data_IF_145943672586
#
_entry.id   IF_145943672586
#
_cell.length_a   1.000
_cell.length_b   1.000
_cell.length_c   1.000
_cell.angle_alpha   90.00
_cell.angle_beta   90.00
_cell.angle_gamma   90.00
#
_symmetry.space_group_name_H-M   'P 1'
#
loop_
_entity.id
_entity.type
_entity.pdbx_description
1 polymer ?
#
# COMPACT_ATOMS: atom_id res chain seq x y z
N UNK A 1 59.53 -1.70 78.47
CA UNK A 1 60.66 -3.14 78.07
C UNK A 1 59.52 -3.89 78.39
N UNK A 2 59.32 -4.63 77.09
CA UNK A 2 59.32 -6.14 76.82
C UNK A 2 58.74 -6.54 75.64
N UNK A 3 59.70 -6.65 74.97
CA UNK A 3 59.10 -7.57 73.78
C UNK A 3 59.09 -9.16 74.13
N UNK A 4 57.90 -9.78 72.94
CA UNK A 4 58.05 -10.96 72.85
C UNK A 4 56.72 -11.55 73.20
N UNK A 5 55.90 -12.15 72.47
CA UNK A 5 56.18 -13.39 71.67
C UNK A 5 54.89 -13.18 70.42
N UNK A 6 55.27 -13.71 69.25
CA UNK A 6 54.61 -14.27 67.68
C UNK A 6 54.10 -15.52 68.39
N UNK A 7 52.81 -15.91 68.40
CA UNK A 7 52.16 -17.03 67.59
C UNK A 7 51.21 -16.90 66.51
N UNK A 8 51.62 -18.07 65.38
CA UNK A 8 50.96 -17.76 64.40
C UNK A 8 49.72 -18.87 64.64
N UNK A 9 48.77 -18.02 64.17
CA UNK A 9 47.36 -19.17 63.92
C UNK A 9 47.05 -19.60 62.32
N UNK A 10 46.86 -20.46 62.16
CA UNK A 10 46.34 -20.92 60.95
C UNK A 10 44.95 -20.81 61.26
N UNK A 11 43.93 -19.79 60.50
CA UNK A 11 42.68 -19.76 60.00
C UNK A 11 42.32 -20.83 59.57
N UNK A 12 41.84 -21.38 59.30
CA UNK A 12 41.19 -22.62 58.22
C UNK A 12 39.72 -21.94 58.43
N UNK A 13 38.97 -21.18 57.46
CA UNK A 13 37.94 -20.64 57.25
C UNK A 13 37.09 -21.60 56.25
N UNK A 14 36.08 -22.07 57.21
CA UNK A 14 34.90 -22.87 56.85
C UNK A 14 33.39 -22.47 56.29
N UNK A 15 33.96 -21.88 55.09
CA UNK A 15 32.39 -21.34 54.36
C UNK A 15 31.19 -21.77 54.48
N UNK A 16 30.59 -21.46 54.82
CA UNK A 16 29.21 -21.94 55.23
C UNK A 16 28.73 -22.08 53.27
N UNK A 17 28.27 -23.55 53.05
CA UNK A 17 27.59 -24.02 51.63
C UNK A 17 25.99 -23.29 51.48
N UNK A 18 25.64 -22.17 51.13
CA UNK A 18 24.51 -21.49 50.40
C UNK A 18 23.89 -22.35 49.74
N UNK A 19 23.05 -23.41 49.82
CA UNK A 19 22.13 -24.32 48.40
C UNK A 19 21.52 -23.35 47.94
N UNK A 20 21.66 -22.84 47.16
CA UNK A 20 20.77 -21.47 46.28
C UNK A 20 19.66 -22.56 45.82
N UNK A 21 18.63 -22.28 46.00
CA UNK A 21 17.70 -23.20 44.84
C UNK A 21 17.24 -21.77 44.10
N UNK A 22 17.89 -22.16 42.57
CA UNK A 22 17.35 -22.19 41.52
C UNK A 22 15.87 -22.52 41.26
N UNK A 23 14.68 -21.45 41.28
CA UNK A 23 13.41 -21.69 40.74
C UNK A 23 13.89 -21.21 39.50
N UNK A 24 13.90 -22.21 38.50
CA UNK A 24 13.96 -22.75 37.33
C UNK A 24 12.74 -22.34 36.82
N UNK A 25 12.40 -20.93 36.16
CA UNK A 25 10.76 -20.56 35.66
C UNK A 25 11.42 -20.84 34.72
N UNK A 26 10.51 -21.81 34.03
CA UNK A 26 10.21 -21.67 32.35
C UNK A 26 10.05 -20.69 31.81
N UNK A 27 10.65 -20.25 30.87
CA UNK A 27 10.08 -19.12 29.98
C UNK A 27 9.03 -19.19 29.32
N UNK A 28 7.84 -19.04 29.41
CA UNK A 28 6.21 -18.55 28.94
C UNK A 28 6.78 -18.62 27.51
N UNK A 29 6.97 -19.33 26.55
CA UNK A 29 6.62 -19.70 25.38
C UNK A 29 6.06 -18.08 25.10
N UNK A 30 6.88 -17.10 24.65
CA UNK A 30 6.46 -16.10 23.90
C UNK A 30 5.52 -16.76 22.34
N UNK A 31 4.21 -16.43 22.62
CA UNK A 31 3.96 -16.81 21.24
C UNK A 31 4.56 -16.13 20.20
N UNK A 32 5.10 -16.74 19.31
CA UNK A 32 4.96 -15.42 17.71
C UNK A 32 3.99 -14.93 17.73
N UNK A 33 3.78 -13.99 17.45
CA UNK A 33 2.34 -13.64 17.09
C UNK A 33 1.43 -14.19 15.99
N UNK A 34 0.68 -14.78 16.81
CA UNK A 34 -0.20 -15.46 15.67
C UNK A 34 -1.04 -15.27 14.33
N UNK A 35 0.67 -15.96 13.64
CA UNK A 35 0.04 -15.44 12.28
C UNK A 35 -1.46 -15.59 11.64
N UNK A 36 -1.95 -14.97 11.57
CA UNK A 36 -3.43 -14.63 11.07
C UNK A 36 -3.48 -15.38 9.37
N UNK A 37 -4.14 -16.49 9.48
CA UNK A 37 -4.65 -17.82 8.38
C UNK A 37 -6.34 -18.41 8.43
N UNK A 38 -6.39 -18.62 7.14
CA UNK A 38 -7.68 -19.20 6.48
C UNK A 38 -7.61 -20.45 7.17
N UNK A 39 -8.93 -20.80 8.13
CA UNK A 39 -9.11 -21.74 8.62
C UNK A 39 -8.95 -23.32 7.36
N UNK A 40 -9.53 -23.11 6.49
CA UNK A 40 -9.52 -23.65 5.49
C UNK A 40 -9.30 -23.12 3.99
N UNK A 41 -8.01 -23.53 3.30
CA UNK A 41 -7.67 -22.98 1.84
C UNK A 41 -6.98 -23.91 1.04
N UNK A 42 -7.98 -23.43 -0.08
CA UNK A 42 -7.38 -24.75 -1.58
C UNK A 42 -6.59 -23.47 -2.82
N UNK A 43 -5.67 -24.01 -3.31
CA UNK A 43 -4.90 -23.29 -4.23
C UNK A 43 -4.63 -24.66 -5.56
N UNK A 44 -5.16 -24.22 -6.40
CA UNK A 44 -5.55 -25.27 -7.78
C UNK A 44 -4.63 -23.81 -9.10
N UNK A 45 -3.79 -24.40 -9.96
CA UNK A 45 -3.77 -23.87 -11.00
C UNK A 45 -4.76 -24.12 -12.14
N UNK A 46 -5.20 -22.79 -12.36
CA UNK A 46 -6.34 -22.78 -13.24
C UNK A 46 -5.57 -22.60 -15.13
N UNK A 47 -6.19 -23.71 -16.14
CA UNK A 47 -5.65 -24.00 -17.43
C UNK A 47 -6.94 -23.44 -18.14
N UNK A 48 -8.28 -22.92 -17.69
CA UNK A 48 -9.31 -22.54 -18.62
C UNK A 48 -9.33 -21.40 -19.22
N UNK A 49 -8.44 -20.54 -19.29
CA UNK A 49 -8.33 -19.44 -20.21
C UNK A 49 -9.53 -18.58 -20.39
N UNK A 50 -10.29 -18.50 -18.71
CA UNK A 50 -11.36 -17.37 -18.84
C UNK A 50 -10.74 -15.99 -18.15
N UNK A 51 -11.96 -15.05 -17.78
CA UNK A 51 -11.80 -13.97 -17.07
C UNK A 51 -11.09 -14.26 -16.03
N UNK A 52 -10.25 -13.80 -15.52
CA UNK A 52 -10.35 -13.24 -13.38
C UNK A 52 -11.01 -12.55 -12.70
N UNK A 53 -11.73 -13.86 -11.98
CA UNK A 53 -12.88 -12.98 -10.64
C UNK A 53 -12.68 -13.31 -9.78
N UNK A 54 -13.05 -12.19 -8.83
CA UNK A 54 -12.90 -12.68 -7.66
C UNK A 54 -13.97 -12.19 -6.42
N UNK A 55 -15.10 -12.85 -5.82
CA UNK A 55 -15.77 -12.12 -4.36
C UNK A 55 -15.16 -10.77 -3.64
N UNK A 56 -13.74 -10.99 -3.96
CA UNK A 56 -13.21 -9.92 -2.76
C UNK A 56 -12.23 -9.03 -3.62
N UNK A 57 -12.44 -7.35 -3.31
CA UNK A 57 -11.59 -7.08 -4.29
C UNK A 57 -9.93 -6.60 -4.00
N UNK A 58 -9.49 -7.31 -5.40
CA UNK A 58 -7.96 -7.48 -5.13
C UNK A 58 -6.91 -6.24 -5.56
N UNK A 59 -7.45 -4.93 -4.80
CA UNK A 59 -7.19 -3.78 -5.44
C UNK A 59 -6.17 -3.18 -4.22
N UNK A 60 -5.27 -2.15 -4.11
CA UNK A 60 -4.43 -1.69 -2.40
C UNK A 60 -5.23 -0.82 -1.96
N UNK A 61 -6.69 -0.82 -2.41
CA UNK A 61 -7.57 0.73 -1.78
C UNK A 61 -8.36 -0.75 -0.06
N UNK A 62 -8.69 -0.08 0.72
CA UNK A 62 -9.06 -0.01 1.52
C UNK A 62 -10.62 -0.68 1.43
N UNK A 63 -11.15 0.37 0.53
CA UNK A 63 -12.73 -0.35 0.05
C UNK A 63 -13.20 -1.63 0.24
N UNK A 64 -13.92 -2.24 0.17
CA UNK A 64 -14.88 -3.92 0.11
C UNK A 64 -16.01 -4.05 0.69
N UNK A 65 -16.66 -4.91 0.30
CA UNK A 65 -17.58 -5.74 0.49
C UNK A 65 -17.62 -7.18 1.53
N UNK A 66 -18.62 -7.13 3.11
CA UNK A 66 -18.03 -8.45 3.63
C UNK A 66 -18.34 -9.61 2.30
N UNK A 67 -17.72 -10.22 3.10
CA UNK A 67 -17.97 -11.26 2.05
C UNK A 67 -18.24 -13.02 3.20
N UNK A 68 -18.53 -12.56 4.56
CA UNK A 68 -18.98 -13.59 5.49
C UNK A 68 -17.58 -14.53 6.02
N UNK A 69 -16.52 -13.95 5.41
CA UNK A 69 -15.16 -14.52 5.81
C UNK A 69 -14.54 -15.35 4.55
N UNK A 70 -15.48 -15.55 3.44
CA UNK A 70 -15.17 -16.39 2.11
C UNK A 70 -14.29 -15.36 1.45
N UNK A 71 -13.45 -16.13 0.67
CA UNK A 71 -12.25 -15.28 -0.47
C UNK A 71 -12.20 -16.76 -1.39
N UNK A 72 -12.93 -16.14 -2.70
CA UNK A 72 -12.66 -16.91 -3.55
C UNK A 72 -12.15 -15.76 -4.86
N UNK A 73 -10.76 -15.98 -5.35
CA UNK A 73 -10.36 -15.50 -6.32
C UNK A 73 -10.30 -17.18 -7.34
N UNK A 74 -10.37 -16.30 -8.31
CA UNK A 74 -10.82 -17.61 -9.59
C UNK A 74 -9.20 -16.74 -10.55
N UNK A 75 -8.71 -17.49 -11.18
CA UNK A 75 -7.98 -17.69 -12.61
C UNK A 75 -7.17 -16.15 -12.54
N UNK A 76 -6.55 -15.74 -11.48
CA UNK A 76 -5.45 -14.79 -10.41
C UNK A 76 -3.93 -15.16 -10.96
N UNK A 77 -3.11 -14.39 -10.85
CA UNK A 77 -1.59 -14.50 -10.97
C UNK A 77 -1.32 -14.06 -9.66
N UNK A 78 -0.06 -14.82 -9.21
CA UNK A 78 0.81 -14.84 -8.16
C UNK A 78 1.02 -13.12 -8.15
N UNK A 79 1.29 -12.45 -8.80
CA UNK A 79 1.18 -11.18 -9.01
C UNK A 79 0.11 -10.41 -8.14
N UNK A 80 -1.26 -10.73 -9.29
CA UNK A 80 -2.15 -9.81 -8.75
C UNK A 80 -2.03 -10.08 -6.87
N UNK A 81 -1.85 -11.18 -6.65
CA UNK A 81 -2.59 -11.84 -5.18
C UNK A 81 -0.94 -11.05 -4.38
N UNK A 82 0.04 -11.02 -4.91
CA UNK A 82 0.97 -9.92 -4.04
C UNK A 82 1.19 -8.43 -3.94
N UNK A 83 -0.20 -8.10 -5.16
CA UNK A 83 0.34 -6.63 -5.04
C UNK A 83 -1.07 -6.35 -4.08
N UNK A 84 -1.92 -7.20 -4.33
CA UNK A 84 -3.21 -7.16 -3.10
C UNK A 84 -2.29 -7.75 -1.52
N UNK A 85 -1.87 -8.30 -1.46
CA UNK A 85 -1.66 -9.01 0.15
C UNK A 85 -0.07 -8.09 0.30
N UNK A 86 0.45 -7.51 -0.05
CA UNK A 86 1.30 -6.59 0.47
C UNK A 86 0.91 -5.57 0.58
N UNK A 87 0.20 -4.79 -0.42
CA UNK A 87 -0.17 -3.32 -0.50
C UNK A 87 0.89 -2.80 -1.61
N UNK A 88 1.40 -3.43 -3.02
CA UNK A 88 2.46 -3.28 -3.36
C UNK A 88 2.76 -2.16 -4.53
N UNK A 89 3.14 -0.97 -4.26
CA UNK A 89 2.45 0.06 -4.89
C UNK A 89 3.47 0.08 -6.33
N UNK A 90 3.14 0.92 -6.93
CA UNK A 90 3.06 1.19 -8.70
C UNK A 90 4.95 1.29 -8.99
N UNK A 91 5.56 1.96 -7.74
CA UNK A 91 6.89 2.57 -7.80
C UNK A 91 7.72 0.93 -7.07
N UNK A 92 7.00 0.21 -6.78
CA UNK A 92 7.83 -1.51 -5.89
C UNK A 92 7.75 -1.92 -7.27
N UNK A 93 6.47 -2.18 -7.51
CA UNK A 93 6.08 -2.83 -8.84
C UNK A 93 6.91 -2.76 -9.80
N UNK A 94 7.60 -1.68 -10.36
CA UNK A 94 8.20 -1.37 -11.53
C UNK A 94 9.90 -1.97 -11.25
N UNK A 95 9.80 -0.95 -10.16
CA UNK A 95 11.08 -1.19 -9.47
C UNK A 95 12.32 -1.79 -9.25
N UNK A 96 11.28 -3.16 -8.76
CA UNK A 96 11.42 -4.36 -8.06
C UNK A 96 10.77 -5.90 -8.23
N UNK A 97 9.60 -5.79 -8.15
CA UNK A 97 9.08 -7.21 -7.27
C UNK A 97 8.98 -8.15 -9.01
N UNK A 98 9.25 -7.47 -10.28
CA UNK A 98 9.10 -7.65 -11.34
C UNK A 98 10.16 -8.23 -11.88
N UNK A 99 11.30 -7.99 -11.38
CA UNK A 99 12.87 -8.68 -11.85
C UNK A 99 13.44 -9.85 -11.39
N UNK A 100 12.81 -10.18 -10.35
CA UNK A 100 13.05 -11.42 -9.68
C UNK A 100 11.93 -13.10 -9.21
N UNK A 101 10.52 -12.12 -10.16
CA UNK A 101 9.83 -13.21 -9.83
C UNK A 101 9.97 -13.97 -11.56
N UNK A 102 9.68 -15.33 -11.41
CA UNK A 102 9.26 -16.46 -12.20
C UNK A 102 8.80 -16.02 -13.15
N UNK A 103 8.80 -15.86 -14.74
CA UNK A 103 7.92 -16.00 -15.13
C UNK A 103 6.58 -15.96 -14.96
N UNK A 104 5.94 -17.50 -14.70
CA UNK A 104 5.27 -18.64 -13.88
C UNK A 104 4.36 -17.82 -13.33
N UNK A 105 4.75 -16.62 -12.02
CA UNK A 105 4.08 -16.18 -11.37
C UNK A 105 3.64 -14.91 -12.13
N UNK A 106 3.59 -14.73 -13.21
CA UNK A 106 2.58 -13.54 -13.88
C UNK A 106 1.98 -14.22 -15.18
N UNK A 107 2.43 -15.68 -15.87
CA UNK A 107 1.80 -16.02 -16.82
C UNK A 107 0.94 -16.74 -16.10
N UNK A 108 1.55 -17.69 -15.33
CA UNK A 108 0.08 -18.81 -14.76
C UNK A 108 -0.65 -18.50 -13.65
N UNK A 109 -1.92 -19.09 -13.78
CA UNK A 109 -3.35 -18.72 -13.06
C UNK A 109 -3.68 -19.64 -11.98
N UNK A 110 -4.06 -19.31 -11.32
CA UNK A 110 -4.35 -19.81 -9.95
C UNK A 110 -5.94 -19.88 -9.50
N UNK A 111 -7.05 -20.90 -9.00
CA UNK A 111 -8.00 -20.85 -8.32
C UNK A 111 -8.01 -20.70 -6.86
N UNK A 112 -8.14 -19.88 -5.87
CA UNK A 112 -7.64 -20.07 -4.70
C UNK A 112 -9.35 -19.47 -4.00
N UNK A 113 -9.41 -20.89 -3.19
CA UNK A 113 -10.91 -20.66 -2.80
C UNK A 113 -10.66 -20.73 -0.84
N UNK A 114 -10.80 -20.35 -0.21
CA UNK A 114 -10.58 -20.08 1.42
C UNK A 114 -11.42 -19.36 2.37
N UNK A 115 -11.45 -19.86 3.36
CA UNK A 115 -12.68 -19.82 4.93
C UNK A 115 -11.79 -19.48 5.89
N UNK A 116 -12.14 -17.98 6.17
CA UNK A 116 -11.76 -17.55 7.45
C UNK A 116 -12.30 -17.25 8.69
N UNK A 117 -12.15 -18.12 10.07
CA UNK A 117 -12.48 -18.56 11.03
C UNK A 117 -13.41 -17.67 11.40
N UNK A 118 -13.04 -16.47 11.24
CA UNK A 118 -14.06 -15.10 11.44
C UNK A 118 -15.06 -15.31 10.57
N UNK A 119 -16.73 -15.12 10.32
CA UNK A 119 -17.16 -14.34 9.73
C UNK A 119 -17.41 -13.01 9.19
N UNK A 120 -16.34 -12.22 10.36
CA UNK A 120 -16.48 -10.33 9.36
C UNK A 120 -15.06 -10.34 9.60
N UNK A 121 -13.71 -10.71 8.40
CA UNK A 121 -12.81 -10.48 8.62
C UNK A 121 -12.65 -9.23 8.11
N UNK A 122 -11.82 -8.01 8.42
CA UNK A 122 -11.51 -6.91 7.62
C UNK A 122 -10.42 -7.31 6.22
N UNK A 123 -10.53 -5.69 5.80
CA UNK A 123 -9.38 -6.11 4.28
C UNK A 123 -8.20 -6.37 5.00
N UNK A 124 -7.79 -5.76 5.55
CA UNK A 124 -6.29 -6.11 6.30
C UNK A 124 -5.96 -7.42 7.22
N UNK A 125 -7.49 -7.86 7.92
CA UNK A 125 -7.41 -9.51 8.06
C UNK A 125 -7.18 -10.23 7.04
N UNK A 126 -7.59 -9.73 5.77
CA UNK A 126 -7.73 -10.67 4.59
C UNK A 126 -6.47 -10.98 4.13
N UNK A 127 -5.52 -9.85 3.46
CA UNK A 127 -4.81 -9.45 3.24
C UNK A 127 -3.36 -10.30 3.83
N UNK A 128 -3.49 -10.14 6.10
CA UNK A 128 -2.31 -10.96 6.27
C UNK A 128 -2.91 -12.29 6.22
N UNK A 129 -4.16 -12.92 5.83
CA UNK A 129 -4.20 -14.63 5.65
C UNK A 129 -3.86 -15.45 4.56
N UNK A 130 -3.90 -14.21 3.77
CA UNK A 130 -3.47 -14.42 2.28
C UNK A 130 -2.05 -14.56 2.06
N UNK A 131 -1.22 -13.04 2.63
CA UNK A 131 -0.07 -13.78 2.86
C UNK A 131 0.26 -15.15 3.87
N UNK A 132 -0.24 -15.48 4.26
CA UNK A 132 0.59 -16.92 5.30
C UNK A 132 -0.04 -17.84 4.34
N UNK A 133 -0.77 -18.16 4.12
CA UNK A 133 -1.52 -19.00 2.64
C UNK A 133 0.05 -18.83 1.35
N UNK A 134 0.45 -17.85 1.18
CA UNK A 134 1.24 -17.67 0.00
C UNK A 134 2.66 -18.00 0.62
N UNK A 135 2.89 -17.82 1.52
CA UNK A 135 4.35 -18.44 2.25
C UNK A 135 4.23 -19.77 2.35
N UNK A 136 2.90 -20.29 2.94
CA UNK A 136 2.55 -21.73 2.90
C UNK A 136 2.64 -22.38 1.63
N UNK A 137 2.14 -22.00 0.86
CA UNK A 137 2.11 -23.31 -0.75
C UNK A 137 2.76 -22.47 -1.59
N UNK A 138 3.54 -21.52 -1.67
CA UNK A 138 4.83 -20.98 -2.71
C UNK A 138 5.59 -20.16 -1.88
N UNK A 139 6.32 -21.16 -0.50
CA UNK A 139 7.35 -21.22 -0.14
C UNK A 139 7.59 -19.35 -0.37
N UNK A 140 6.81 -18.48 -0.26
CA UNK A 140 7.30 -17.14 -0.43
C UNK A 140 7.87 -16.62 0.61
N UNK A 141 9.00 -16.01 0.20
CA UNK A 141 9.80 -15.55 1.41
C UNK A 141 10.00 -14.01 0.63
N UNK A 142 9.66 -12.62 1.61
CA UNK A 142 9.46 -11.39 0.53
C UNK A 142 10.41 -10.56 1.74
N UNK A 143 10.56 -9.53 1.08
CA UNK A 143 11.14 -7.67 2.13
C UNK A 143 11.10 -6.98 1.63
N UNK A 144 11.40 -6.01 1.60
CA UNK A 144 11.57 -4.45 1.80
C UNK A 144 12.41 -3.87 1.89
N UNK A 145 13.40 -3.56 0.73
CA UNK A 145 14.87 -2.63 1.16
C UNK A 145 14.48 -0.95 0.51
N UNK A 146 15.04 -0.36 1.08
CA UNK A 146 15.51 0.76 0.57
C UNK A 146 16.48 0.94 -0.79
N UNK A 147 15.96 1.73 -1.72
CA UNK A 147 16.83 2.41 -3.15
C UNK A 147 16.80 3.45 -3.20
N UNK A 148 17.93 4.50 -3.67
CA UNK A 148 17.78 6.05 -3.84
C UNK A 148 17.74 5.76 -5.38
N UNK A 149 16.53 6.23 -6.09
CA UNK A 149 16.60 6.13 -7.73
C UNK A 149 15.80 7.70 -7.67
N UNK A 150 15.68 8.45 -9.29
CA UNK A 150 15.31 9.36 -9.61
C UNK A 150 13.62 9.09 -8.96
N UNK A 151 13.52 10.43 -8.49
CA UNK A 151 11.86 10.04 -8.01
C UNK A 151 11.06 11.71 -8.52
N UNK A 152 9.81 12.43 -8.27
CA UNK A 152 9.55 13.36 -7.87
C UNK A 152 8.98 13.34 -6.25
N UNK A 153 9.58 14.57 -5.85
CA UNK A 153 9.12 14.84 -4.09
C UNK A 153 7.68 15.64 -4.61
N UNK A 154 6.78 15.65 -3.95
CA UNK A 154 5.43 16.42 -3.97
C UNK A 154 5.55 17.16 -2.54
N UNK A 155 5.69 18.70 -3.22
CA UNK A 155 5.34 19.45 -1.96
C UNK A 155 4.43 20.51 -2.38
N UNK A 156 4.16 21.53 -1.14
CA UNK A 156 3.29 22.65 -0.77
C UNK A 156 4.07 23.54 -1.62
N UNK A 157 3.06 24.31 -2.92
CA UNK A 157 3.61 25.51 -3.65
C UNK A 157 3.59 27.16 -2.00
N UNK A 158 2.78 26.43 -1.42
CA UNK A 158 3.06 27.49 0.14
C UNK A 158 3.00 27.00 1.10
N UNK A 159 3.69 26.94 2.09
CA UNK A 159 3.93 26.44 3.24
C UNK A 159 2.48 26.12 3.81
N UNK A 160 1.63 25.72 4.40
CA UNK A 160 0.41 25.59 5.19
C UNK A 160 -0.77 25.47 4.40
N UNK A 161 -0.88 25.81 3.14
CA UNK A 161 -1.46 26.42 2.08
C UNK A 161 -1.72 25.30 0.95
N UNK A 162 -2.95 24.45 0.80
CA UNK A 162 -3.16 23.96 -0.30
C UNK A 162 -4.01 25.00 -1.57
N UNK A 163 -4.05 24.38 -2.43
CA UNK A 163 -5.02 24.77 -3.78
C UNK A 163 -6.60 24.36 -3.27
N UNK A 164 -7.47 25.13 -4.22
CA UNK A 164 -8.93 25.35 -4.22
C UNK A 164 -9.53 24.02 -4.18
N UNK A 165 -8.40 22.89 -4.80
CA UNK A 165 -9.36 21.88 -4.81
C UNK A 165 -9.05 20.28 -4.20
N UNK A 166 -7.95 20.92 -2.88
CA UNK A 166 -7.48 20.15 -1.96
C UNK A 166 -7.73 20.65 -0.92
N UNK A 167 -8.71 19.98 0.11
CA UNK A 167 -9.49 20.46 1.23
C UNK A 167 -9.08 19.09 2.17
N UNK A 168 -9.08 19.64 3.33
CA UNK A 168 -9.62 18.21 4.54
C UNK A 168 -10.83 17.77 4.74
N UNK A 169 -10.67 16.63 4.56
CA UNK A 169 -12.28 15.70 4.34
C UNK A 169 -12.53 16.15 5.62
N UNK A 170 -14.01 16.27 5.48
CA UNK A 170 -15.06 17.11 6.69
C UNK A 170 -16.01 15.62 6.88
N UNK A 171 -15.44 14.86 8.24
CA UNK A 171 -15.93 13.74 8.82
C UNK A 171 -17.79 13.44 8.86
N UNK A 172 -18.26 14.54 8.56
CA UNK A 172 -19.68 14.84 8.73
C UNK A 172 -20.61 14.49 7.27
N UNK A 173 -19.71 14.39 6.15
CA UNK A 173 -19.99 14.46 5.04
C UNK A 173 -19.92 12.93 4.52
N UNK A 174 -21.10 12.01 4.79
CA UNK A 174 -21.35 10.57 4.35
C UNK A 174 -20.40 10.03 3.25
N UNK A 175 -19.85 9.13 2.96
CA UNK A 175 -19.51 8.60 1.98
C UNK A 175 -20.51 7.30 1.24
N UNK A 176 -21.46 7.80 1.22
CA UNK A 176 -22.90 6.98 0.93
C UNK A 176 -23.83 7.73 0.23
N UNK A 177 -23.58 7.49 -0.85
CA UNK A 177 -24.20 7.94 -2.07
C UNK A 177 -23.83 7.87 -3.33
N UNK A 178 -24.23 7.47 -4.21
CA UNK A 178 -23.56 7.53 -5.87
C UNK A 178 -24.08 9.10 -5.92
N UNK A 179 -23.23 10.07 -5.76
CA UNK A 179 -23.92 11.52 -6.71
C UNK A 179 -23.67 11.14 -8.40
N UNK A 180 -25.27 11.23 -8.35
CA UNK A 180 -25.12 11.21 -9.94
C UNK A 180 -23.73 12.48 -10.44
N UNK A 181 -23.35 11.48 -11.70
CA UNK A 181 -21.94 12.17 -12.57
C UNK A 181 -22.40 13.29 -13.00
N UNK A 182 -21.43 14.15 -12.10
CA UNK A 182 -21.58 15.99 -12.54
C UNK A 182 -22.31 15.92 -14.21
N UNK A 183 -23.49 16.87 -13.57
CA UNK A 183 -23.38 17.02 -15.62
C UNK A 183 -21.88 17.56 -15.87
N UNK A 184 -21.92 17.27 -18.05
CA UNK A 184 -20.92 17.55 -18.15
C UNK A 184 -20.63 19.20 -18.16
N UNK A 185 -19.48 19.98 -17.44
CA UNK A 185 -20.09 21.42 -17.49
C UNK A 185 -19.87 21.91 -16.09
N UNK A 186 -20.46 20.71 -15.20
CA UNK A 186 -20.18 20.92 -13.81
C UNK A 186 -18.63 21.71 -13.65
N UNK A 187 -18.30 22.80 -12.59
CA UNK A 187 -17.32 23.02 -12.28
C UNK A 187 -16.41 22.38 -11.66
N UNK A 188 -15.13 21.84 -11.74
CA UNK A 188 -14.21 20.97 -10.75
C UNK A 188 -14.11 21.60 -9.13
N UNK A 189 -14.24 22.85 -8.77
CA UNK A 189 -14.32 23.17 -7.83
C UNK A 189 -15.64 23.05 -6.68
N UNK A 190 -16.56 22.78 -7.41
CA UNK A 190 -18.02 22.90 -6.74
C UNK A 190 -17.98 21.39 -6.32
N UNK A 191 -16.72 20.47 -6.68
CA UNK A 191 -16.91 18.53 -6.59
C UNK A 191 -15.95 18.54 -5.70
N UNK A 192 -14.93 19.38 -5.13
CA UNK A 192 -14.18 18.73 -3.61
C UNK A 192 -14.89 18.29 -2.62
N UNK A 193 -15.20 17.31 -2.12
CA UNK A 193 -15.63 16.55 -0.86
C UNK A 193 -16.53 15.74 -1.62
N UNK A 194 -17.45 15.79 -3.10
CA UNK A 194 -18.71 15.60 -2.90
C UNK A 194 -18.21 14.16 -4.18
N UNK A 195 -17.24 14.25 -4.99
CA UNK A 195 -17.22 13.36 -5.68
C UNK A 195 -15.30 12.42 -5.55
N UNK A 196 -15.30 10.88 -5.09
CA UNK A 196 -16.33 10.12 -5.81
C UNK A 196 -17.60 9.46 -4.82
N UNK A 197 -18.45 9.15 -5.17
CA UNK A 197 -19.40 8.30 -4.12
C UNK A 197 -18.98 8.06 -2.96
N UNK A 198 -18.04 6.98 -3.09
CA UNK A 198 -17.82 6.08 -2.14
C UNK A 198 -16.13 6.79 -1.95
N UNK A 199 -15.72 6.87 -0.85
CA UNK A 199 -14.34 7.07 0.00
C UNK A 199 -13.42 6.13 -0.01
N UNK A 200 -12.36 6.75 0.19
CA UNK A 200 -10.70 5.39 0.43
C UNK A 200 -10.35 5.01 -0.80
N UNK A 201 -10.97 5.41 -1.95
CA UNK A 201 -10.49 4.92 -3.26
C UNK A 201 -10.75 6.56 -4.34
N UNK A 202 -9.99 6.53 -5.37
CA UNK A 202 -9.76 7.21 -6.24
C UNK A 202 -10.91 7.37 -7.25
N UNK A 203 -11.06 8.01 -8.51
CA UNK A 203 -11.76 7.64 -9.41
C UNK A 203 -10.99 8.14 -10.56
N UNK A 204 -11.21 8.16 -11.76
CA UNK A 204 -11.45 8.59 -12.99
C UNK A 204 -12.40 8.97 -14.07
N UNK A 205 -13.04 9.70 -14.54
CA UNK A 205 -13.96 10.39 -15.63
C UNK A 205 -13.28 11.18 -16.42
N UNK A 206 -13.53 10.31 -17.51
CA UNK A 206 -13.23 11.31 -18.73
C UNK A 206 -14.60 12.58 -19.22
N UNK A 207 -14.25 13.59 -18.94
CA UNK A 207 -15.26 15.03 -19.65
C UNK A 207 -15.37 15.10 -20.68
N UNK A 208 -14.28 15.30 -21.85
CA UNK A 208 -14.40 15.32 -22.84
C UNK A 208 -13.42 14.91 -23.54
N UNK A 209 -13.14 15.29 -24.93
CA UNK A 209 -11.69 14.90 -25.37
C UNK A 209 -10.40 14.86 -25.20
N UNK A 210 -10.06 15.91 -24.35
CA UNK A 210 -9.02 16.81 -23.67
C UNK A 210 -9.01 17.16 -22.46
N UNK A 211 -9.65 16.84 -21.59
CA UNK A 211 -10.55 16.79 -20.24
C UNK A 211 -10.76 15.20 -19.37
N UNK A 212 -9.59 14.60 -18.66
CA UNK A 212 -9.48 13.65 -17.55
C UNK A 212 -10.04 14.72 -16.52
N UNK A 213 -10.94 14.31 -15.49
CA UNK A 213 -11.23 14.33 -14.20
C UNK A 213 -10.72 13.32 -12.99
N UNK A 214 -10.24 13.73 -12.19
CA UNK A 214 -9.32 12.69 -11.40
C UNK A 214 -10.00 12.89 -10.16
N UNK A 215 -10.25 12.05 -8.68
CA UNK A 215 -10.65 12.75 -7.72
C UNK A 215 -10.71 11.31 -6.88
N UNK A 216 -10.91 11.99 -5.36
CA UNK A 216 -10.57 10.64 -4.00
C UNK A 216 -11.12 11.95 -3.11
N UNK A 217 -12.11 11.15 -1.89
CA UNK A 217 -12.14 11.16 -0.66
C UNK A 217 -12.05 10.40 0.24
N UNK A 218 -11.89 11.51 1.53
CA UNK A 218 -11.02 10.64 2.85
C UNK A 218 -10.14 9.72 2.49
N UNK A 219 -9.34 10.52 1.82
CA UNK A 219 -8.25 10.00 1.45
C UNK A 219 -6.35 10.64 2.15
N UNK A 220 -5.60 9.82 2.29
CA UNK A 220 -5.06 9.69 3.25
C UNK A 220 -3.63 10.76 2.08
N UNK A 221 -2.72 11.79 2.24
CA UNK A 221 -1.72 12.15 0.91
C UNK A 221 -1.16 10.87 0.34
N UNK A 222 -0.57 9.90 1.10
CA UNK A 222 -0.15 8.93 0.41
C UNK A 222 -0.94 7.64 -0.89
N UNK A 223 -2.41 7.68 -0.22
CA UNK A 223 -3.51 7.16 -1.18
C UNK A 223 -3.24 8.24 -2.62
N UNK A 224 -3.30 9.38 -2.01
CA UNK A 224 -3.43 10.47 -3.35
C UNK A 224 -1.97 10.16 -4.31
N UNK A 225 -0.85 10.54 -3.50
CA UNK A 225 0.58 10.40 -4.36
C UNK A 225 0.64 8.94 -5.08
N UNK A 226 0.00 7.72 -4.43
CA UNK A 226 -0.22 6.78 -4.99
C UNK A 226 -0.75 6.96 -6.82
N UNK A 227 -2.11 7.69 -6.45
CA UNK A 227 -3.11 7.61 -7.20
C UNK A 227 -2.74 8.48 -8.24
N UNK A 228 -1.20 9.88 -7.89
CA UNK A 228 -1.00 10.74 -8.91
C UNK A 228 -0.07 9.82 -9.82
N UNK A 229 0.49 9.15 -9.56
CA UNK A 229 1.84 8.18 -9.75
C UNK A 229 0.88 7.48 -10.74
N UNK A 230 0.29 6.65 -10.69
CA UNK A 230 -0.55 6.00 -11.84
C UNK A 230 -1.21 6.63 -13.05
N UNK A 231 -2.04 7.75 -12.40
CA UNK A 231 -2.05 8.87 -13.33
C UNK A 231 -1.28 9.75 -14.13
N UNK A 232 -0.06 9.87 -14.12
CA UNK A 232 0.99 10.82 -14.29
C UNK A 232 1.75 10.06 -15.69
N UNK A 233 1.02 8.97 -15.87
CA UNK A 233 2.30 7.65 -16.68
C UNK A 233 3.78 8.21 -16.19
N UNK A 234 4.02 8.22 -15.44
CA UNK A 234 5.51 8.63 -15.42
C UNK A 234 6.51 7.23 -14.62
N UNK A 235 7.63 7.62 -15.36
CA UNK A 235 8.29 6.46 -15.08
C UNK A 235 9.04 6.46 -13.74
N UNK A 236 8.58 8.07 -13.11
CA UNK A 236 9.23 7.74 -11.61
C UNK A 236 8.38 8.26 -10.97
N UNK A 237 8.54 7.60 -9.16
CA UNK A 237 7.89 7.80 -8.27
C UNK A 237 7.39 8.96 -8.14
N UNK A 238 6.26 9.33 -7.18
CA UNK A 238 5.87 10.82 -7.01
C UNK A 238 6.26 9.90 -5.33
N UNK A 239 6.63 10.93 -4.12
CA UNK A 239 7.09 10.80 -2.82
C UNK A 239 6.30 11.91 -2.02
N UNK A 240 5.60 11.87 -1.24
CA UNK A 240 4.58 12.99 -0.34
C UNK A 240 5.88 13.44 0.54
N UNK A 241 6.62 14.89 0.11
CA UNK A 241 6.97 15.90 1.02
C UNK A 241 6.16 17.31 1.49
N UNK A 242 4.83 16.78 0.85
CA UNK A 242 3.99 17.93 1.88
C UNK A 242 3.54 18.21 3.46
N UNK A 243 3.85 17.59 3.89
CA UNK A 243 3.80 17.15 5.28
C UNK A 243 2.65 17.56 6.06
N UNK A 244 1.43 17.24 5.23
CA UNK A 244 -0.13 17.33 5.46
C UNK A 244 -0.73 15.87 5.95
N UNK A 245 -0.90 16.05 7.12
CA UNK A 245 -1.15 15.21 8.30
C UNK A 245 -2.96 14.88 7.91
N UNK A 246 -3.56 14.01 8.19
CA UNK A 246 -5.40 13.63 7.79
C UNK A 246 -5.62 12.74 6.86
N UNK A 247 -6.96 13.23 6.39
CA UNK A 247 -7.37 12.71 5.37
C UNK A 247 -8.25 14.09 4.35
N UNK A 248 -7.89 13.84 2.99
CA UNK A 248 -8.07 14.94 2.31
C UNK A 248 -9.46 14.46 1.13
N UNK A 249 -10.14 15.52 0.53
CA UNK A 249 -10.77 15.48 -0.39
C UNK A 249 -10.04 16.41 -1.85
N UNK A 250 -9.94 15.60 -2.70
CA UNK A 250 -9.41 16.14 -3.61
C UNK A 250 -9.91 15.94 -5.23
N UNK A 251 -9.96 16.95 -6.31
CA UNK A 251 -10.40 16.92 -7.15
C UNK A 251 -9.29 17.40 -8.36
N UNK A 252 -8.70 16.84 -9.49
CA UNK A 252 -7.85 17.39 -10.56
C UNK A 252 -8.65 17.35 -11.83
N UNK A 253 -8.87 18.29 -12.38
CA UNK A 253 -9.17 18.30 -14.24
C UNK A 253 -7.66 18.39 -15.25
N UNK A 254 -7.41 17.63 -15.81
CA UNK A 254 -6.06 18.54 -16.56
C UNK A 254 -6.53 17.30 -18.18
N UNK A 255 -5.55 17.71 -19.06
CA UNK A 255 -5.73 17.09 -20.40
C UNK A 255 -4.86 15.78 -20.27
N UNK A 256 -5.26 14.65 -20.29
CA UNK A 256 -4.83 13.69 -20.57
C UNK A 256 -3.70 13.50 -21.78
N UNK A 257 -3.69 14.15 -22.43
CA UNK A 257 -2.49 14.19 -24.22
C UNK A 257 -1.17 15.16 -23.33
N UNK A 258 -1.56 15.78 -22.11
CA UNK A 258 -0.20 16.24 -21.43
C UNK A 258 0.86 14.64 -21.12
N UNK A 259 0.10 13.95 -20.44
CA UNK A 259 1.02 12.95 -20.00
C UNK A 259 1.89 12.15 -20.54
N UNK A 260 1.89 12.44 -21.50
CA UNK A 260 2.91 11.19 -22.67
C UNK A 260 3.88 12.04 -23.32
N UNK A 261 3.79 13.27 -23.52
CA UNK A 261 5.13 13.97 -24.22
C UNK A 261 5.65 15.14 -23.51
N UNK A 262 6.95 14.81 -23.09
CA UNK A 262 8.11 15.66 -23.43
C UNK A 262 8.60 16.54 -24.65
N UNK A 263 8.12 17.61 -24.56
CA UNK A 263 8.19 18.05 -26.06
C UNK A 263 7.24 18.65 -27.33
N UNK A 264 6.19 17.98 -27.02
CA UNK A 264 4.98 18.42 -27.49
C UNK A 264 3.90 20.32 -27.36
N UNK A 265 4.99 21.26 -27.57
CA UNK A 265 4.37 22.52 -27.84
C UNK A 265 3.08 22.34 -28.72
N UNK A 266 1.88 21.56 -28.22
CA UNK A 266 0.47 21.96 -29.12
C UNK A 266 0.46 22.85 -28.69
N UNK A 267 0.21 24.05 -29.63
CA UNK A 267 -0.49 25.65 -29.75
C UNK A 267 -1.63 25.41 -28.97
N UNK A 268 -2.02 26.48 -28.04
CA UNK A 268 -3.36 26.03 -27.49
C UNK A 268 -5.09 26.22 -28.19
N UNK A 269 -4.68 24.86 -27.96
CA UNK A 269 -6.61 24.54 -28.85
C UNK A 269 -7.60 25.64 -27.84
N UNK A 270 -8.24 26.27 -28.46
CA UNK A 270 -9.70 26.80 -27.18
C UNK A 270 -10.10 26.05 -26.31
N UNK A 271 -10.35 24.53 -26.60
CA UNK A 271 -10.34 23.67 -25.37
C UNK A 271 -9.59 22.70 -24.63
N UNK A 272 -8.47 23.27 -24.97
CA UNK A 272 -7.03 22.35 -24.17
C UNK A 272 -7.16 22.27 -22.97
N UNK A 273 -6.63 21.51 -22.13
CA UNK A 273 -7.06 21.78 -20.21
C UNK A 273 -5.42 22.13 -19.78
N UNK A 274 -5.40 22.55 -18.81
CA UNK A 274 -4.20 22.76 -18.25
C UNK A 274 -3.33 21.06 -18.00
N UNK A 275 -2.07 21.37 -18.33
CA UNK A 275 -0.95 20.15 -18.35
C UNK A 275 -1.14 19.54 -17.15
N UNK A 276 -0.85 18.21 -16.77
CA UNK A 276 -1.04 17.98 -15.65
C UNK A 276 0.07 18.20 -14.51
N UNK A 277 0.94 18.83 -14.87
CA UNK A 277 1.77 19.65 -13.60
C UNK A 277 1.14 21.22 -13.53
N UNK A 278 0.58 21.96 -14.62
CA UNK A 278 -0.04 22.96 -13.87
C UNK A 278 -1.01 22.53 -13.55
N UNK A 279 -2.06 21.69 -13.73
CA UNK A 279 -3.32 21.17 -12.62
C UNK A 279 -3.05 21.07 -11.06
N UNK A 280 -1.85 19.90 -11.08
CA UNK A 280 -1.47 20.00 -9.75
C UNK A 280 -1.50 21.24 -8.67
N UNK A 281 -0.53 22.20 -9.54
CA UNK A 281 0.53 23.45 -8.94
C UNK A 281 -1.19 24.56 -8.78
N UNK A 282 -1.94 24.30 -9.81
CA UNK A 282 -3.13 25.74 -9.65
C UNK A 282 -4.59 25.30 -8.92
N UNK A 283 -4.24 24.04 -8.91
CA UNK A 283 -6.07 23.08 -8.24
C UNK A 283 -5.82 22.75 -6.97
N UNK A 284 -4.96 21.83 -7.01
CA UNK A 284 -4.04 21.50 -5.46
C UNK A 284 -3.37 22.40 -4.61
N UNK A 285 -2.39 23.24 -5.18
CA UNK A 285 -1.34 23.92 -4.52
C UNK A 285 -0.19 23.23 -4.15
N UNK A 286 -0.08 22.03 -5.24
CA UNK A 286 1.22 21.41 -5.19
C UNK A 286 1.82 21.26 -6.24
N UNK A 287 3.78 20.97 -6.23
CA UNK A 287 4.28 21.12 -6.77
C UNK A 287 5.51 19.66 -6.81
N UNK A 288 5.52 18.96 -8.07
CA UNK A 288 6.52 17.95 -8.26
C UNK A 288 7.93 18.84 -8.82
N UNK A 289 8.69 17.92 -7.74
CA UNK A 289 10.03 18.89 -7.95
C UNK A 289 10.97 17.45 -8.25
N UNK A 290 12.03 17.22 -9.66
CA UNK A 290 12.52 16.31 -10.26
C UNK A 290 13.89 16.25 -9.15
N UNK A 291 14.40 14.86 -8.11
CA UNK A 291 14.78 14.79 -7.06
C UNK A 291 15.39 13.13 -7.06
N UNK A 292 16.45 12.68 -5.92
CA UNK A 292 16.58 11.09 -5.62
C UNK A 292 15.86 11.15 -4.64
N UNK A 293 15.70 10.36 -4.15
CA UNK A 293 15.29 9.76 -3.06
C UNK A 293 14.84 8.29 -2.87
N UNK A 294 15.22 8.10 -1.35
CA UNK A 294 15.06 6.78 -1.22
C UNK A 294 13.61 6.28 -1.29
N UNK A 295 13.22 5.30 -2.32
CA UNK A 295 12.08 4.22 -2.62
C UNK A 295 11.97 3.27 -1.59
N UNK A 296 10.52 2.57 -0.94
CA UNK A 296 10.76 0.97 -0.56
C UNK A 296 10.65 0.61 -1.78
N UNK A 297 11.20 -0.41 -2.47
CA UNK A 297 11.33 -1.90 -3.35
C UNK A 297 10.39 -2.78 -2.45
N UNK A 298 9.56 -3.26 -3.12
CA UNK A 298 9.35 -4.92 -2.65
C UNK A 298 10.16 -5.97 -3.47
N UNK A 299 10.64 -7.07 -2.22
CA UNK A 299 11.92 -7.93 -3.10
C UNK A 299 11.27 -9.45 -2.89
N UNK A 300 11.00 -10.22 -3.84
CA UNK A 300 10.53 -11.85 -3.64
C UNK A 300 12.31 -12.13 -3.77
N UNK A 301 12.33 -12.62 -2.55
CA UNK A 301 14.05 -13.62 -1.95
C UNK A 301 13.56 -15.32 -2.27
N UNK A 302 12.25 -15.69 -1.78
CA UNK A 302 12.20 -16.77 -2.60
C UNK A 302 10.71 -16.74 -2.99
N UNK A 303 10.23 -17.69 -4.32
CA UNK A 303 8.96 -18.59 -4.84
C UNK A 303 9.16 -19.33 -5.20
N UNK A 304 8.22 -20.61 -5.14
CA UNK A 304 8.12 -21.75 -5.45
C UNK A 304 6.51 -21.41 -6.32
N UNK A 305 6.47 -22.84 -7.36
CA UNK A 305 5.23 -23.01 -7.49
C UNK A 305 4.32 -23.97 -6.76
N UNK A 306 3.18 -23.72 -6.90
CA UNK A 306 2.75 -24.19 -5.35
C UNK A 306 2.65 -25.54 -5.72
N UNK A 307 2.31 -26.14 -4.18
CA UNK A 307 2.68 -27.72 -4.22
C UNK A 307 1.00 -28.00 -4.58
N UNK A 308 1.05 -29.44 -5.20
CA UNK A 308 -0.58 -29.75 -5.24
C UNK A 308 -1.54 -29.93 -4.07
N UNK A 309 -2.68 -29.52 -3.33
CA UNK A 309 -3.19 -30.34 -2.12
C UNK A 309 -3.50 -31.33 -1.95
#
# INVERSE_FOLDING_TARGET
MRRLLLLRFIVVLIAPAYLAQSSAQNPSSMMAPHKLEFEVASVRENKSGGRGTSNFPLDRGDVYFPTGGVFSATNQSLVTLLIFAYKINISEFRGGLMRRLPSWATTDKFDINARAESGKPTKEDMRLMLQSLLEDRFNLKVHREKREMPVFGLYLTRPGKTGPQLRPHNPTLSCSAPLPLPAVGTPVATMVGLWPATCGDGTEARTSKYRLREGGRDMTMNAIVDWLTGAGESDRPILDQTGLNGTFDFILEFDPESLGREGISSAPRDDSGPTFTEAIREQLGLQLKKEDGAISIFVVDNVEYPSSN
#
